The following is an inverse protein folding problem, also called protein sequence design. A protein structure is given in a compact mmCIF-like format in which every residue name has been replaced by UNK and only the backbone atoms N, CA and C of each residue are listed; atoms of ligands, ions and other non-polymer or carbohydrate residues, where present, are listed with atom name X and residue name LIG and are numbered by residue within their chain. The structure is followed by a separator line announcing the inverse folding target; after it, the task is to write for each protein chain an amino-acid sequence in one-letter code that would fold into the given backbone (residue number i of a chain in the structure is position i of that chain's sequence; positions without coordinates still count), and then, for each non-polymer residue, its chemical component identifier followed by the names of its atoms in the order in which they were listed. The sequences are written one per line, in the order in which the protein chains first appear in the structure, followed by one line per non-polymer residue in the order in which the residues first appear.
data_IF_532773537466
#
_entry.id   IF_532773537466
#
_cell.length_a   1.000
_cell.length_b   1.000
_cell.length_c   1.000
_cell.angle_alpha   90.00
_cell.angle_beta   90.00
_cell.angle_gamma   90.00
#
_symmetry.space_group_name_H-M   'P 1'
#
loop_
_entity.id
_entity.type
_entity.pdbx_description
1 polymer ?
#
# COMPACT_ATOMS: atom_id res chain seq x y z
N UNK A 1 11.22 -4.71 22.85
CA UNK A 1 10.23 -4.14 22.15
C UNK A 1 9.58 -4.65 20.75
N UNK A 2 8.67 -5.29 20.91
CA UNK A 2 7.99 -5.84 19.70
C UNK A 2 8.06 -5.13 18.27
N UNK A 3 8.79 -5.24 17.51
CA UNK A 3 8.71 -4.90 15.99
C UNK A 3 7.52 -5.24 15.01
N UNK A 4 6.87 -4.64 15.16
CA UNK A 4 5.16 -4.47 14.86
C UNK A 4 5.74 -4.24 13.35
N UNK A 5 6.35 -5.84 12.70
CA UNK A 5 6.25 -5.29 11.13
C UNK A 5 4.86 -5.49 10.95
N UNK A 6 4.24 -3.76 9.81
CA UNK A 6 3.66 -3.68 9.93
C UNK A 6 3.27 -4.33 8.60
N UNK A 7 1.74 -5.03 8.51
CA UNK A 7 1.71 -5.71 7.10
C UNK A 7 0.94 -5.23 5.93
N UNK A 8 0.00 -4.27 6.71
CA UNK A 8 -0.89 -3.04 5.67
C UNK A 8 0.13 -2.22 5.73
N UNK A 9 -0.38 -1.30 4.40
CA UNK A 9 0.11 0.03 3.82
C UNK A 9 -0.74 0.84 3.83
N UNK A 10 -1.19 2.21 4.32
CA UNK A 10 -1.96 3.22 4.00
C UNK A 10 -1.64 4.05 3.12
N UNK A 11 -2.80 4.64 2.70
CA UNK A 11 -2.84 5.80 1.29
C UNK A 11 -1.67 7.03 1.59
N UNK A 12 -1.50 7.43 2.73
CA UNK A 12 -0.40 8.79 3.49
C UNK A 12 0.55 8.01 3.13
N UNK A 13 1.21 6.70 2.93
CA UNK A 13 2.12 6.34 3.18
C UNK A 13 2.78 5.83 1.85
N UNK A 14 2.02 5.12 0.97
CA UNK A 14 1.80 4.84 -0.66
C UNK A 14 2.30 6.20 -1.08
N UNK A 15 0.93 7.43 -0.96
CA UNK A 15 1.49 8.81 -1.40
C UNK A 15 3.06 9.09 -1.69
N UNK A 16 3.68 8.78 -0.75
CA UNK A 16 5.19 9.30 -0.35
C UNK A 16 5.97 8.43 -1.18
N UNK A 17 6.00 7.29 -1.05
CA UNK A 17 6.40 6.19 -2.25
C UNK A 17 6.32 6.18 -3.36
N UNK A 18 5.18 6.55 -3.83
CA UNK A 18 4.59 6.85 -5.53
C UNK A 18 4.83 8.59 -5.87
N UNK A 19 5.64 9.68 -4.99
CA UNK A 19 5.53 10.99 -5.10
C UNK A 19 4.47 11.53 -6.20
N UNK A 20 2.99 10.83 -5.53
CA UNK A 20 2.13 11.34 -5.41
C UNK A 20 1.25 12.01 -4.55
N UNK A 21 -0.12 12.60 -4.98
CA UNK A 21 -1.11 13.41 -3.42
C UNK A 21 -1.90 12.29 -2.93
N UNK A 22 -2.23 12.76 -1.72
CA UNK A 22 -3.00 11.40 -1.00
C UNK A 22 -4.38 11.08 -2.08
N UNK A 23 -5.24 12.21 -2.49
CA UNK A 23 -6.20 12.11 -3.27
C UNK A 23 -6.02 11.00 -4.43
N UNK A 24 -4.74 11.19 -5.19
CA UNK A 24 -4.67 10.42 -6.59
C UNK A 24 -4.40 8.85 -5.47
N UNK A 25 -3.70 8.72 -4.57
CA UNK A 25 -3.57 7.47 -4.08
C UNK A 25 -4.89 6.62 -3.41
N UNK A 26 -5.41 7.65 -2.92
CA UNK A 26 -7.05 7.25 -2.68
C UNK A 26 -7.70 6.01 -4.12
N UNK A 27 -7.22 6.33 -4.92
CA UNK A 27 -7.96 6.06 -6.53
C UNK A 27 -7.02 4.91 -6.66
N UNK A 28 -6.16 4.73 -6.51
CA UNK A 28 -5.11 3.40 -6.35
C UNK A 28 -5.38 2.06 -5.41
N UNK A 29 -5.34 2.90 -4.26
CA UNK A 29 -6.07 2.04 -3.33
C UNK A 29 -7.57 1.31 -3.54
N UNK A 30 -8.50 1.92 -4.34
CA UNK A 30 -9.78 1.62 -4.41
C UNK A 30 -9.34 0.44 -5.98
N UNK A 31 -8.40 0.49 -7.09
CA UNK A 31 -8.37 0.01 -7.73
C UNK A 31 -6.99 -1.09 -7.23
N UNK A 32 -6.61 -0.98 -6.49
CA UNK A 32 -6.06 -2.36 -5.89
C UNK A 32 -6.93 -3.11 -5.62
N UNK A 33 -8.29 -2.71 -4.91
CA UNK A 33 -9.18 -3.43 -3.78
C UNK A 33 -10.11 -4.35 -5.12
N UNK A 34 -10.78 -3.34 -5.83
CA UNK A 34 -11.15 -3.79 -7.23
C UNK A 34 -10.36 -5.10 -7.67
N UNK A 35 -9.56 -5.02 -8.09
CA UNK A 35 -8.35 -5.46 -8.64
C UNK A 35 -8.44 -7.27 -8.28
N UNK A 36 -7.93 -7.38 -6.52
CA UNK A 36 -7.82 -8.47 -5.66
C UNK A 36 -9.42 -8.95 -4.95
N UNK A 37 -10.69 -8.35 -5.64
CA UNK A 37 -12.14 -8.61 -4.94
C UNK A 37 -11.65 -8.41 -3.59
N UNK A 38 -11.61 -7.31 -2.95
CA UNK A 38 -11.43 -6.82 -1.57
C UNK A 38 -12.46 -5.91 -1.53
N UNK A 39 -13.45 -6.26 -0.63
CA UNK A 39 -14.49 -5.05 0.01
C UNK A 39 -13.50 -3.57 0.39
N UNK A 40 -14.16 -2.33 0.24
CA UNK A 40 -14.25 -1.27 0.66
C UNK A 40 -13.16 -1.06 1.60
N UNK A 41 -14.18 -1.63 2.93
CA UNK A 41 -13.54 -1.58 4.15
C UNK A 41 -12.36 -2.57 4.54
N UNK A 42 -11.55 -2.75 3.94
CA UNK A 42 -10.74 -4.29 3.88
C UNK A 42 -9.20 -3.28 3.70
N UNK A 43 -8.51 -3.97 4.18
CA UNK A 43 -6.99 -2.90 4.25
C UNK A 43 -6.44 -3.47 3.10
N UNK A 44 -5.36 -2.98 2.41
CA UNK A 44 -4.59 -3.32 1.50
C UNK A 44 -3.01 -3.82 1.86
N UNK A 45 -2.44 -4.88 1.96
CA UNK A 45 -1.22 -5.09 2.40
C UNK A 45 0.01 -4.61 1.59
N UNK A 46 1.05 -4.72 2.28
CA UNK A 46 2.39 -3.83 1.27
C UNK A 46 2.52 -5.15 0.38
N UNK A 47 1.90 -6.55 0.54
CA UNK A 47 2.37 -7.33 -0.67
C UNK A 47 1.30 -7.10 -1.83
N UNK A 48 0.24 -6.72 -1.19
CA UNK A 48 -0.90 -6.36 -2.71
C UNK A 48 -0.33 -5.31 -3.17
N UNK A 49 0.03 -4.30 -2.52
CA UNK A 49 0.11 -2.82 -3.24
C UNK A 49 1.70 -3.34 -3.80
N UNK A 50 2.46 -3.82 -3.80
CA UNK A 50 3.76 -4.08 -4.22
C UNK A 50 3.35 -4.75 -5.92
N UNK A 51 2.71 -6.28 -5.22
CA UNK A 51 2.18 -6.80 -6.82
C UNK A 51 1.62 -6.11 -7.95
N UNK A 52 0.77 -5.11 -7.34
CA UNK A 52 -0.05 -3.94 -8.24
C UNK A 52 0.36 -3.02 -8.75
N UNK A 53 1.64 -2.64 -7.80
CA UNK A 53 2.36 -1.36 -8.52
C UNK A 53 3.53 -1.65 -9.36
N UNK A 54 3.99 -3.19 -8.94
CA UNK A 54 5.03 -3.58 -9.57
C UNK A 54 6.81 -2.97 -9.11
N UNK A 55 6.31 -2.30 -7.67
CA UNK A 55 7.60 -2.27 -6.96
C UNK A 55 8.23 -3.06 -6.23
N UNK A 56 9.00 -3.11 -5.75
CA UNK A 56 9.80 -4.05 -5.22
C UNK A 56 9.34 -4.14 -3.62
N UNK A 57 8.48 -5.36 -2.99
CA UNK A 57 7.95 -5.12 -1.67
C UNK A 57 9.43 -5.06 -0.66
N UNK A 58 10.70 -5.28 -0.90
CA UNK A 58 11.64 -4.86 0.26
C UNK A 58 12.03 -3.49 0.13
N UNK A 59 12.01 -3.05 -0.92
CA UNK A 59 12.26 -1.42 -1.27
C UNK A 59 10.71 -1.20 -0.17
N UNK A 60 9.76 -1.20 -0.49
CA UNK A 60 8.77 -0.61 -0.10
C UNK A 60 8.97 -0.16 1.95
N UNK A 61 9.12 -1.68 2.21
CA UNK A 61 9.24 -2.12 3.68
C UNK A 61 10.45 -1.35 4.30
N UNK A 62 11.56 -1.20 3.50
CA UNK A 62 12.62 -0.36 4.21
C UNK A 62 12.37 1.22 4.05
N UNK A 63 11.32 1.71 3.27
CA UNK A 63 10.49 3.08 3.59
C UNK A 63 9.64 3.46 4.51
N UNK A 64 9.20 1.94 4.94
CA UNK A 64 8.24 2.05 6.24
C UNK A 64 8.23 1.56 7.63
N UNK A 65 9.55 1.61 7.92
CA UNK A 65 10.10 0.70 8.46
C UNK A 65 11.37 2.36 9.45
#
# INVERSE_FOLDING_TARGET
MKNKSRLCIYPKEAALILGRTEKHTYRIFQAIRDCYGLKSNQYVSISLFADYTGLPEEEIRKLLL
#
